data_IF_318079853498
#
_entry.id   IF_318079853498
#
_cell.length_a   1.000
_cell.length_b   1.000
_cell.length_c   1.000
_cell.angle_alpha   90.00
_cell.angle_beta   90.00
_cell.angle_gamma   90.00
#
_symmetry.space_group_name_H-M   'P 1'
#
loop_
_entity.id
_entity.type
_entity.pdbx_description
1 polymer ?
#
# COMPACT_ATOMS: atom_id res chain seq x y z
N UNK A 1 -38.94 9.75 4.37
CA UNK A 1 -39.11 8.07 4.67
C UNK A 1 -37.90 7.56 5.57
N UNK A 2 -37.58 7.67 6.91
CA UNK A 2 -36.32 7.16 7.67
C UNK A 2 -35.95 5.72 7.70
N UNK A 3 -34.59 5.64 7.33
CA UNK A 3 -34.50 4.30 7.62
C UNK A 3 -33.28 4.47 8.73
N UNK A 4 -33.13 4.36 9.75
CA UNK A 4 -32.85 3.87 11.26
C UNK A 4 -32.49 2.73 11.20
N UNK A 5 -31.24 1.58 10.58
CA UNK A 5 -30.71 0.85 11.14
C UNK A 5 -28.73 1.01 11.45
N UNK A 6 -28.20 0.49 12.83
CA UNK A 6 -28.91 -0.37 14.01
C UNK A 6 -27.40 -1.28 14.02
N UNK A 7 -26.22 -0.67 14.65
CA UNK A 7 -25.30 -1.50 15.13
C UNK A 7 -24.29 -0.73 16.44
N UNK A 8 -25.16 -0.56 17.65
CA UNK A 8 -24.35 -0.03 19.12
C UNK A 8 -24.74 -1.66 19.37
N UNK A 9 -23.76 -2.35 19.72
CA UNK A 9 -23.44 -3.30 21.00
C UNK A 9 -22.58 -2.72 22.01
N UNK A 10 -22.90 -1.74 23.49
CA UNK A 10 -22.35 -1.33 24.68
C UNK A 10 -22.04 -2.07 25.35
N UNK A 11 -21.38 -2.71 25.70
CA UNK A 11 -21.01 -3.72 27.08
C UNK A 11 -20.77 -2.23 27.99
N UNK A 12 -21.43 -3.39 29.28
CA UNK A 12 -21.13 -2.10 30.69
C UNK A 12 -20.20 -1.59 30.95
N UNK A 13 -19.40 -0.77 30.74
CA UNK A 13 -18.26 -0.21 31.50
C UNK A 13 -17.40 1.67 30.79
N UNK A 14 -17.78 1.42 29.51
CA UNK A 14 -17.21 2.31 28.87
C UNK A 14 -17.99 3.96 28.31
N UNK A 15 -17.64 4.94 28.18
CA UNK A 15 -18.41 6.39 27.93
C UNK A 15 -18.26 6.37 26.44
N UNK A 16 -19.85 6.68 25.58
CA UNK A 16 -19.34 6.95 24.29
C UNK A 16 -20.17 8.41 24.14
N UNK A 17 -18.64 8.73 23.99
CA UNK A 17 -19.03 10.48 23.15
C UNK A 17 -18.92 10.79 21.53
N UNK A 18 -20.02 10.86 21.05
CA UNK A 18 -19.81 11.14 20.00
C UNK A 18 -20.32 12.44 20.11
N UNK A 19 -19.01 13.47 19.86
CA UNK A 19 -19.51 15.25 19.49
C UNK A 19 -19.42 15.06 17.82
N UNK A 20 -20.94 15.72 17.87
CA UNK A 20 -21.23 16.16 16.44
C UNK A 20 -20.71 18.02 16.74
N UNK A 21 -19.98 18.43 15.86
CA UNK A 21 -19.56 20.14 15.61
C UNK A 21 -20.53 20.03 14.23
N UNK A 22 -21.28 21.50 14.37
CA UNK A 22 -21.95 21.66 13.27
C UNK A 22 -21.32 22.90 12.32
N UNK A 23 -21.34 22.98 10.87
CA UNK A 23 -22.20 23.58 9.82
C UNK A 23 -22.22 23.39 8.96
N UNK A 24 -22.70 23.28 7.65
CA UNK A 24 -24.09 23.88 7.58
C UNK A 24 -24.64 23.53 6.57
N UNK A 25 -26.07 24.24 6.50
CA UNK A 25 -27.02 23.52 5.44
C UNK A 25 -26.12 22.91 3.90
N UNK A 26 -26.30 21.74 3.90
CA UNK A 26 -26.43 20.85 2.65
C UNK A 26 -27.76 21.27 1.61
N UNK A 27 -27.75 21.91 0.69
CA UNK A 27 -28.41 21.91 -0.53
C UNK A 27 -28.99 20.55 -0.52
N UNK A 28 -30.19 20.48 -1.41
CA UNK A 28 -30.71 19.11 -2.22
C UNK A 28 -29.48 18.29 -2.70
N UNK A 29 -29.44 17.32 -2.54
CA UNK A 29 -28.40 16.27 -3.11
C UNK A 29 -28.73 15.52 -4.53
N UNK A 30 -28.21 16.18 -5.76
CA UNK A 30 -28.31 16.22 -6.56
C UNK A 30 -28.43 14.35 -6.94
N UNK A 31 -29.16 13.54 -7.13
CA UNK A 31 -29.02 12.08 -7.01
C UNK A 31 -28.38 11.81 -8.74
N UNK A 32 -27.70 11.92 -8.81
CA UNK A 32 -27.58 11.41 -10.70
C UNK A 32 -27.51 9.62 -10.08
N UNK A 33 -28.61 9.63 -11.08
CA UNK A 33 -29.00 7.66 -11.27
C UNK A 33 -27.85 7.26 -11.63
N UNK A 34 -27.64 6.09 -11.56
CA UNK A 34 -26.39 4.91 -12.25
C UNK A 34 -26.92 5.19 -14.09
N UNK A 35 -26.47 4.91 -14.98
CA UNK A 35 -26.87 4.54 -16.08
C UNK A 35 -27.47 3.56 -16.24
N UNK A 36 -28.64 2.95 -16.66
CA UNK A 36 -29.78 2.03 -16.64
C UNK A 36 -28.80 1.13 -18.36
N UNK A 37 -28.04 0.04 -17.64
CA UNK A 37 -27.78 -0.92 -18.75
C UNK A 37 -26.81 -2.38 -18.21
N UNK A 38 -27.41 -3.60 -18.61
CA UNK A 38 -26.57 -4.31 -18.20
C UNK A 38 -25.86 -4.63 -18.95
N UNK A 39 -24.32 -4.05 -17.76
CA UNK A 39 -23.17 -4.71 -18.93
C UNK A 39 -22.36 -5.65 -18.33
N UNK A 40 -22.25 -6.80 -18.51
CA UNK A 40 -21.28 -7.88 -18.67
C UNK A 40 -20.57 -7.64 -17.51
N UNK A 41 -19.54 -8.53 -16.79
CA UNK A 41 -19.14 -8.44 -15.91
C UNK A 41 -17.75 -8.27 -15.93
N UNK A 42 -16.89 -6.43 -15.73
CA UNK A 42 -16.01 -6.28 -16.19
C UNK A 42 -15.86 -5.77 -14.35
N UNK A 43 -13.94 -4.97 -14.38
CA UNK A 43 -13.96 -4.76 -12.66
C UNK A 43 -14.85 -4.12 -11.98
N UNK A 44 -15.23 -3.35 -12.55
CA UNK A 44 -16.68 -2.47 -12.13
C UNK A 44 -17.97 -3.07 -11.21
N UNK A 45 -17.97 -4.31 -11.49
CA UNK A 45 -19.27 -5.67 -11.23
C UNK A 45 -18.95 -6.06 -9.53
N UNK A 46 -17.40 -6.09 -9.05
CA UNK A 46 -17.62 -6.72 -7.69
C UNK A 46 -18.50 -5.36 -6.63
N UNK A 47 -18.94 -6.43 -5.59
CA UNK A 47 -19.47 -5.66 -4.50
C UNK A 47 -18.53 -4.58 -3.57
N UNK A 48 -17.66 -4.38 -4.49
CA UNK A 48 -17.15 -3.11 -3.19
C UNK A 48 -17.67 -1.89 -2.66
N UNK A 49 -17.74 -1.08 -2.02
CA UNK A 49 -18.01 -0.29 -1.26
C UNK A 49 -17.60 0.91 -1.19
N UNK A 50 -17.44 1.56 -2.50
CA UNK A 50 -16.18 2.88 -2.36
C UNK A 50 -16.71 3.93 -1.75
N UNK A 51 -17.79 3.76 -1.47
CA UNK A 51 -19.26 4.96 -0.87
C UNK A 51 -18.68 5.12 0.56
N UNK A 52 -18.36 3.62 1.08
CA UNK A 52 -18.67 3.66 2.59
C UNK A 52 -19.77 3.39 3.38
N UNK A 53 -20.75 3.26 2.59
CA UNK A 53 -22.12 2.92 2.86
C UNK A 53 -22.26 1.50 3.92
N UNK A 54 -21.47 0.82 3.94
CA UNK A 54 -21.56 -0.62 4.28
C UNK A 54 -19.97 -0.60 5.69
N UNK A 55 -19.81 0.47 5.66
CA UNK A 55 -18.70 0.66 7.19
C UNK A 55 -19.15 1.02 8.20
N UNK A 56 -18.34 0.41 8.78
CA UNK A 56 -18.61 0.21 10.75
C UNK A 56 -18.56 1.79 11.04
N UNK A 57 -17.60 2.60 10.66
CA UNK A 57 -17.47 4.22 10.74
C UNK A 57 -17.01 4.56 9.36
N UNK A 58 -18.30 5.47 9.61
CA UNK A 58 -17.89 6.73 8.11
C UNK A 58 -17.84 7.82 8.29
N UNK A 59 -16.95 8.99 7.77
CA UNK A 59 -16.79 10.41 7.51
C UNK A 59 -16.29 10.61 5.78
N UNK A 60 -17.43 11.50 5.93
CA UNK A 60 -17.76 11.95 4.64
C UNK A 60 -17.79 13.39 4.72
N UNK A 61 -16.94 13.98 3.45
CA UNK A 61 -16.95 15.51 2.96
C UNK A 61 -16.28 16.60 3.87
N UNK A 62 -15.99 17.67 3.09
CA UNK A 62 -14.72 18.34 3.94
C UNK A 62 -14.97 19.01 5.04
N UNK A 63 -14.03 19.21 6.23
CA UNK A 63 -13.99 19.99 6.98
C UNK A 63 -15.01 18.96 8.24
N UNK A 64 -15.02 17.75 7.69
CA UNK A 64 -15.82 16.27 8.71
C UNK A 64 -14.77 15.34 9.39
N UNK A 65 -14.94 15.41 10.39
CA UNK A 65 -14.22 14.78 11.35
C UNK A 65 -14.77 13.74 12.08
N UNK A 66 -14.53 12.45 11.92
CA UNK A 66 -14.47 11.34 12.82
C UNK A 66 -13.34 11.47 13.69
N UNK A 67 -13.69 11.09 15.48
CA UNK A 67 -12.75 10.52 16.12
C UNK A 67 -13.42 9.13 16.55
N UNK A 68 -12.42 7.55 16.79
CA UNK A 68 -12.56 6.55 16.87
C UNK A 68 -11.26 6.57 18.06
N UNK A 69 -11.60 6.16 19.24
CA UNK A 69 -10.41 5.82 20.18
C UNK A 69 -10.49 5.16 21.37
N UNK A 70 -9.90 3.74 21.32
CA UNK A 70 -10.65 2.87 22.29
C UNK A 70 -11.38 1.66 22.35
N UNK A 71 -11.45 1.59 20.93
CA UNK A 71 -12.60 0.90 20.44
C UNK A 71 -12.21 -0.50 19.53
N UNK A 72 -13.03 -1.45 19.96
CA UNK A 72 -13.26 -2.74 19.24
C UNK A 72 -14.51 -2.80 17.80
N UNK A 73 -14.10 -2.78 16.52
CA UNK A 73 -14.70 -3.27 15.55
C UNK A 73 -14.71 -4.07 14.88
N UNK A 74 -16.10 -4.98 14.50
CA UNK A 74 -16.14 -5.47 13.92
C UNK A 74 -16.73 -5.39 12.84
N UNK A 75 -16.68 -6.69 11.53
CA UNK A 75 -17.57 -6.11 10.29
C UNK A 75 -17.63 -7.98 9.84
N UNK A 76 -18.69 -8.30 9.70
CA UNK A 76 -19.05 -9.38 9.09
C UNK A 76 -19.61 -9.70 7.88
N UNK A 77 -20.15 -8.47 6.86
CA UNK A 77 -20.36 -8.81 5.99
C UNK A 77 -19.61 -9.07 4.74
N UNK A 78 -19.86 -8.94 3.13
CA UNK A 78 -19.23 -9.09 2.52
C UNK A 78 -19.47 -7.18 1.89
N UNK A 79 -18.16 -6.25 1.68
CA UNK A 79 -18.14 -4.97 1.75
C UNK A 79 -18.05 -4.12 2.43
N UNK A 80 -18.15 -4.85 3.91
CA UNK A 80 -18.16 -4.10 5.08
C UNK A 80 -16.77 -3.35 5.94
N UNK A 81 -16.02 -1.81 4.88
CA UNK A 81 -14.96 -2.05 6.10
C UNK A 81 -15.01 -1.63 7.20
N UNK A 82 -13.56 -1.61 8.12
CA UNK A 82 -14.22 -0.82 9.46
C UNK A 82 -14.01 0.62 9.62
N UNK A 83 -13.15 1.10 9.40
CA UNK A 83 -13.28 2.68 9.08
C UNK A 83 -13.08 3.13 7.62
N UNK A 84 -14.09 4.07 6.92
CA UNK A 84 -14.15 4.81 6.12
C UNK A 84 -14.12 6.00 6.26
N UNK A 85 -12.67 6.79 4.92
CA UNK A 85 -13.12 7.95 5.25
C UNK A 85 -13.18 8.41 3.74
N UNK A 86 -14.12 9.72 3.02
CA UNK A 86 -14.56 9.58 1.33
C UNK A 86 -14.24 11.16 1.49
N UNK A 87 -14.62 11.69 0.35
CA UNK A 87 -14.81 13.19 -0.24
C UNK A 87 -14.59 14.32 0.67
N UNK A 88 -13.02 13.70 0.97
CA UNK A 88 -12.41 14.95 1.69
C UNK A 88 -12.65 14.95 3.52
N UNK A 89 -12.92 13.99 3.47
CA UNK A 89 -13.30 13.70 5.32
C UNK A 89 -12.26 12.91 5.80
N UNK A 90 -12.33 13.03 7.35
CA UNK A 90 -11.20 12.75 7.97
C UNK A 90 -11.25 11.65 9.11
N UNK A 91 -10.52 10.67 9.34
CA UNK A 91 -10.77 9.94 10.62
C UNK A 91 -9.54 10.00 11.36
N UNK A 92 -9.84 9.85 12.44
CA UNK A 92 -9.08 9.53 13.25
C UNK A 92 -8.87 9.17 14.40
N UNK A 93 -7.82 7.52 14.11
CA UNK A 93 -8.25 6.44 14.77
C UNK A 93 -7.33 5.99 15.89
N UNK A 94 -7.71 5.92 17.10
CA UNK A 94 -6.60 5.66 17.81
C UNK A 94 -6.85 3.85 18.89
N UNK A 95 -5.76 3.43 19.34
CA UNK A 95 -6.30 2.26 20.03
C UNK A 95 -7.46 1.61 20.16
N UNK A 96 -7.12 1.26 18.75
CA UNK A 96 -8.75 0.39 17.60
C UNK A 96 -8.26 -1.02 17.49
N UNK A 97 -9.39 -1.95 18.07
CA UNK A 97 -9.00 -3.37 17.33
C UNK A 97 -10.27 -3.59 16.14
N UNK A 98 -9.68 -3.93 15.03
CA UNK A 98 -10.46 -3.66 13.72
C UNK A 98 -10.32 -5.46 13.07
N UNK A 99 -11.44 -5.82 12.89
CA UNK A 99 -11.65 -7.38 12.45
C UNK A 99 -12.80 -7.57 11.41
N UNK A 100 -12.55 -7.62 10.00
CA UNK A 100 -13.25 -7.77 8.86
C UNK A 100 -13.63 -9.37 8.39
N UNK A 101 -14.52 -9.62 8.16
CA UNK A 101 -14.34 -11.50 7.90
C UNK A 101 -14.69 -11.65 6.88
N UNK A 102 -15.47 -10.90 5.66
CA UNK A 102 -16.09 -11.38 4.63
C UNK A 102 -15.28 -10.75 3.19
N UNK A 103 -15.62 -11.67 1.89
CA UNK A 103 -14.53 -10.17 0.92
C UNK A 103 -14.96 -9.16 0.52
N UNK A 104 -14.28 -8.27 0.40
CA UNK A 104 -14.33 -6.95 -0.34
C UNK A 104 -14.30 -5.70 0.99
N UNK A 105 -13.99 -6.34 2.26
CA UNK A 105 -14.25 -5.38 3.44
C UNK A 105 -12.63 -5.49 4.02
N UNK A 106 -12.62 -4.03 3.73
CA UNK A 106 -10.63 -3.61 4.00
C UNK A 106 -10.96 -3.12 5.64
N UNK A 107 -9.59 -2.89 6.68
CA UNK A 107 -9.81 -2.62 7.58
C UNK A 107 -9.96 -0.84 8.01
N UNK A 108 -9.05 -0.14 7.07
CA UNK A 108 -9.15 1.24 6.88
C UNK A 108 -9.15 1.59 5.38
N UNK A 109 -10.48 2.15 4.77
CA UNK A 109 -10.01 2.69 3.55
C UNK A 109 -10.64 4.27 3.69
N UNK A 110 -9.29 4.61 2.75
CA UNK A 110 -9.82 6.52 2.09
C UNK A 110 -9.74 6.19 0.39
N UNK A 111 -11.18 7.00 0.46
CA UNK A 111 -10.93 7.31 -1.46
C UNK A 111 -11.75 8.67 -1.65
N UNK A 112 -11.70 9.59 -2.83
CA UNK A 112 -12.24 10.50 -3.12
C UNK A 112 -11.79 11.60 -2.16
N UNK A 113 -10.39 11.80 -1.25
CA UNK A 113 -9.26 12.51 -1.46
C UNK A 113 -10.05 12.33 0.26
N UNK A 114 -10.47 11.35 0.98
CA UNK A 114 -10.73 10.95 2.27
C UNK A 114 -9.10 10.77 2.99
N UNK A 115 -9.31 11.62 4.08
CA UNK A 115 -7.84 11.14 5.17
C UNK A 115 -8.00 10.20 6.31
N UNK A 116 -7.42 9.14 6.84
CA UNK A 116 -7.28 8.63 7.90
C UNK A 116 -5.60 8.89 8.24
N UNK A 117 -5.67 8.94 9.51
CA UNK A 117 -4.47 8.84 10.19
C UNK A 117 -5.06 8.28 11.48
N UNK A 118 -4.14 7.14 11.92
CA UNK A 118 -4.35 5.82 12.85
C UNK A 118 -2.97 5.78 13.46
N UNK A 119 -3.02 5.08 14.88
CA UNK A 119 -2.15 4.81 15.83
C UNK A 119 -2.90 3.67 16.55
N UNK A 120 -1.63 2.75 16.99
CA UNK A 120 -1.70 1.85 18.05
C UNK A 120 -3.37 0.80 17.68
N UNK A 121 -3.24 0.65 16.26
CA UNK A 121 -4.21 -0.76 15.47
C UNK A 121 -3.68 -1.58 15.47
N UNK A 122 -4.60 -2.76 16.00
CA UNK A 122 -4.48 -4.04 15.64
C UNK A 122 -5.80 -4.37 15.06
N UNK A 123 -5.30 -5.13 13.58
CA UNK A 123 -6.36 -5.43 12.67
C UNK A 123 -5.95 -6.60 11.92
N UNK A 124 -7.49 -7.28 11.35
CA UNK A 124 -7.33 -8.39 10.73
C UNK A 124 -8.40 -8.57 10.09
N UNK A 125 -8.10 -9.34 8.59
CA UNK A 125 -8.96 -8.96 7.43
C UNK A 125 -8.70 -10.34 6.74
N UNK A 126 -9.80 -11.15 7.03
CA UNK A 126 -10.29 -12.23 6.53
C UNK A 126 -10.80 -12.84 4.81
N UNK A 127 -11.33 -11.88 4.06
CA UNK A 127 -11.88 -12.33 3.34
C UNK A 127 -10.61 -12.26 1.66
N UNK A 128 -11.39 -12.53 0.89
CA UNK A 128 -10.58 -11.51 -0.74
C UNK A 128 -10.29 -10.07 -0.59
N UNK A 129 -9.69 -9.31 -1.44
CA UNK A 129 -9.51 -8.23 -1.77
C UNK A 129 -10.42 -7.22 -0.61
N UNK A 130 -9.41 -7.51 0.49
CA UNK A 130 -9.54 -6.86 1.94
C UNK A 130 -7.98 -6.70 2.50
N UNK A 131 -7.28 -5.57 2.33
CA UNK A 131 -6.27 -5.11 1.96
C UNK A 131 -6.58 -4.30 3.62
N UNK A 132 -5.74 -4.15 5.03
CA UNK A 132 -5.83 -3.48 6.21
C UNK A 132 -6.10 -2.34 5.70
N UNK A 133 -4.76 -1.60 5.10
CA UNK A 133 -4.47 -0.18 4.63
C UNK A 133 -4.78 -0.02 2.97
N UNK A 134 -5.79 0.43 3.03
CA UNK A 134 -6.37 0.79 1.48
C UNK A 134 -6.70 2.33 1.17
N UNK A 135 -6.19 2.61 0.01
CA UNK A 135 -6.98 3.70 -0.53
C UNK A 135 -7.13 3.39 -1.90
N UNK A 136 -8.65 3.72 -2.29
CA UNK A 136 -9.40 2.96 -3.84
C UNK A 136 -9.71 4.70 -4.50
N UNK A 137 -10.15 4.72 -5.88
CA UNK A 137 -11.16 5.77 -6.72
C UNK A 137 -10.73 7.32 -5.70
N UNK A 138 -10.01 7.98 -7.22
CA UNK A 138 -9.51 9.46 -6.44
C UNK A 138 -8.45 9.68 -5.66
N UNK A 139 -7.97 8.39 -5.23
CA UNK A 139 -6.67 8.86 -4.20
C UNK A 139 -7.34 8.65 -2.83
N UNK A 140 -6.70 9.59 -2.20
CA UNK A 140 -7.03 8.99 -0.63
C UNK A 140 -5.61 9.12 0.09
N UNK A 141 -5.34 9.43 1.53
CA UNK A 141 -4.14 9.15 2.49
C UNK A 141 -4.71 9.03 3.62
N UNK A 142 -3.57 7.48 3.74
CA UNK A 142 -3.75 7.10 5.01
C UNK A 142 -2.00 6.89 6.18
N UNK A 143 -2.08 7.45 6.93
CA UNK A 143 -0.92 7.56 7.12
C UNK A 143 -1.23 6.51 8.99
N UNK A 144 -0.32 5.79 8.70
CA UNK A 144 -0.69 4.52 10.69
C UNK A 144 0.76 4.58 10.75
N UNK A 145 0.37 4.40 11.93
CA UNK A 145 2.00 3.50 12.87
C UNK A 145 1.70 3.06 14.38
N UNK A 146 2.61 2.18 14.00
CA UNK A 146 2.74 1.29 15.99
C UNK A 146 1.30 0.74 15.82
N UNK A 147 1.41 0.05 14.41
CA UNK A 147 0.01 -1.10 14.21
C UNK A 147 0.73 -2.77 14.24
N UNK A 148 -0.21 -3.58 14.32
CA UNK A 148 -0.16 -4.62 14.51
C UNK A 148 -1.09 -5.34 13.09
N UNK A 149 -0.72 -6.04 12.03
CA UNK A 149 -1.69 -5.85 11.03
C UNK A 149 -1.80 -7.85 10.41
N UNK A 150 -2.78 -8.40 10.02
CA UNK A 150 -3.05 -9.43 9.95
C UNK A 150 -4.03 -9.53 8.46
N UNK A 151 -3.63 -9.85 7.17
CA UNK A 151 -4.72 -10.69 6.19
C UNK A 151 -4.22 -11.84 5.61
N UNK A 152 -5.62 -12.64 5.72
CA UNK A 152 -5.45 -13.65 4.93
C UNK A 152 -6.07 -14.24 3.64
N UNK A 153 -6.81 -12.94 2.88
CA UNK A 153 -7.51 -13.47 1.54
C UNK A 153 -7.17 -13.08 0.52
N UNK A 154 -6.86 -14.13 -0.44
CA UNK A 154 -6.80 -14.01 -1.78
C UNK A 154 -6.98 -12.43 -2.50
N UNK A 155 -5.54 -11.66 -2.90
CA UNK A 155 -5.36 -10.65 -3.45
C UNK A 155 -5.92 -9.44 -2.06
N UNK A 156 -5.55 -9.98 -0.67
CA UNK A 156 -5.54 -9.12 0.33
C UNK A 156 -4.05 -8.53 0.94
N UNK A 157 -3.29 -7.56 0.17
CA UNK A 157 -2.04 -7.09 0.39
C UNK A 157 -2.25 -6.81 1.83
N UNK A 158 -1.31 -6.28 2.86
CA UNK A 158 -1.37 -5.63 3.85
C UNK A 158 -1.33 -4.00 3.83
N UNK A 159 -0.91 -3.52 2.76
CA UNK A 159 -0.79 -2.09 1.97
C UNK A 159 -1.62 -2.20 0.61
N UNK A 160 -2.61 -1.46 0.39
CA UNK A 160 -3.26 -1.73 -1.74
C UNK A 160 -3.14 0.43 -1.40
N UNK A 161 -2.44 0.66 -2.74
CA UNK A 161 -2.20 2.24 -3.17
C UNK A 161 -3.01 2.18 -4.12
N UNK A 162 -4.06 3.59 -4.14
CA UNK A 162 -4.05 4.00 -5.46
C UNK A 162 -4.16 5.51 -4.88
N UNK A 163 -3.33 5.91 -4.06
CA UNK A 163 -3.35 7.38 -3.25
C UNK A 163 -2.00 7.11 -2.94
N UNK A 164 -2.16 7.90 -1.43
CA UNK A 164 -0.66 8.12 -0.44
C UNK A 164 -0.80 7.26 1.08
N UNK A 165 0.18 5.86 0.88
CA UNK A 165 -0.31 5.33 1.94
C UNK A 165 1.34 5.47 2.76
N UNK A 166 1.16 5.87 4.21
CA UNK A 166 2.76 6.10 4.91
C UNK A 166 2.61 5.45 6.29
N UNK A 167 3.29 4.33 6.43
CA UNK A 167 3.37 3.22 7.94
C UNK A 167 4.67 3.40 8.49
N UNK A 168 4.67 3.64 10.20
CA UNK A 168 5.92 3.83 10.79
C UNK A 168 5.55 2.67 11.88
N UNK A 169 6.28 1.56 12.36
CA UNK A 169 6.66 0.79 13.77
C UNK A 169 5.40 -0.09 13.38
N UNK A 170 5.07 -0.54 11.97
CA UNK A 170 4.03 -1.40 12.30
C UNK A 170 5.07 -3.02 11.89
N UNK A 171 4.33 -3.72 12.58
CA UNK A 171 4.81 -5.38 12.46
C UNK A 171 3.50 -5.95 11.47
N UNK A 172 3.25 -6.51 10.64
CA UNK A 172 2.41 -7.27 9.74
C UNK A 172 2.68 -8.54 9.10
N UNK A 173 1.51 -9.28 8.96
CA UNK A 173 1.38 -10.89 8.06
C UNK A 173 0.63 -11.10 7.17
N UNK A 174 1.06 -10.86 6.14
CA UNK A 174 -0.15 -11.39 4.97
C UNK A 174 -0.23 -12.93 4.55
N UNK A 175 -0.73 -13.12 4.61
CA UNK A 175 -1.06 -14.90 4.46
C UNK A 175 -1.34 -15.26 2.65
N UNK A 176 -2.27 -14.79 2.53
CA UNK A 176 -3.54 -14.87 1.61
C UNK A 176 -2.71 -14.01 0.57
N UNK A 177 -1.68 -12.85 0.64
CA UNK A 177 -1.51 -12.26 -0.65
C UNK A 177 -0.07 -11.38 -0.55
N UNK A 178 0.49 -10.57 -1.77
CA UNK A 178 1.42 -10.18 -1.26
C UNK A 178 1.99 -8.73 0.31
N UNK A 179 3.41 -8.30 0.37
CA UNK A 179 2.99 -7.37 1.14
C UNK A 179 2.35 -6.16 0.94
N UNK A 180 2.61 -5.40 -0.07
CA UNK A 180 1.82 -4.54 -0.36
C UNK A 180 1.28 -4.14 -2.06
N UNK A 181 0.56 -3.54 -2.80
CA UNK A 181 0.35 -3.51 -3.61
C UNK A 181 -0.25 -1.83 -4.21
N UNK A 182 0.70 -1.20 -4.99
CA UNK A 182 0.58 -0.38 -5.82
C UNK A 182 -0.27 0.15 -7.00
N UNK A 183 -0.99 0.78 -6.96
CA UNK A 183 -1.74 1.09 -8.56
C UNK A 183 -1.26 2.46 -9.00
N UNK A 184 -0.89 2.75 -10.26
CA UNK A 184 -0.75 4.22 -10.60
C UNK A 184 0.05 5.20 -9.84
N UNK A 185 0.43 6.02 -10.07
CA UNK A 185 1.45 6.81 -10.08
C UNK A 185 1.43 7.68 -8.18
N UNK A 186 1.21 6.81 -7.51
CA UNK A 186 0.90 6.57 -6.21
C UNK A 186 2.12 6.77 -5.29
N UNK A 187 1.85 6.54 -3.71
CA UNK A 187 3.07 6.70 -3.06
C UNK A 187 2.77 5.66 -2.06
N UNK A 188 3.97 4.58 -1.34
CA UNK A 188 3.77 4.25 -0.08
C UNK A 188 5.20 4.13 0.00
N UNK A 189 5.57 4.46 1.45
CA UNK A 189 6.41 4.95 2.05
C UNK A 189 6.80 3.79 3.63
N UNK A 190 7.25 3.15 4.44
CA UNK A 190 7.41 2.35 4.85
C UNK A 190 9.26 2.63 5.81
N UNK A 191 8.40 2.59 6.80
CA UNK A 191 9.44 2.67 8.05
C UNK A 191 9.24 2.43 9.38
N UNK A 192 10.45 2.07 9.81
CA UNK A 192 10.58 1.20 11.38
C UNK A 192 10.02 -0.26 11.41
N UNK A 193 9.56 -0.87 10.17
CA UNK A 193 8.55 -1.89 10.23
C UNK A 193 9.05 -3.18 9.77
N UNK A 194 8.21 -4.16 10.02
CA UNK A 194 8.23 -5.54 9.36
C UNK A 194 7.26 -6.01 9.33
N UNK A 195 7.35 -6.29 7.79
CA UNK A 195 5.72 -6.59 6.85
C UNK A 195 6.76 -7.99 6.67
N UNK A 196 5.99 -9.03 6.25
CA UNK A 196 5.70 -10.26 5.79
C UNK A 196 4.62 -10.92 4.64
N UNK A 197 4.91 -11.83 3.82
CA UNK A 197 3.86 -12.36 3.16
C UNK A 197 4.83 -14.08 3.33
N UNK A 198 3.52 -14.75 3.43
CA UNK A 198 3.46 -16.21 3.67
C UNK A 198 3.41 -16.48 2.21
N UNK A 199 3.07 -15.93 1.26
CA UNK A 199 2.31 -17.04 0.30
C UNK A 199 3.83 -17.36 -0.51
N UNK A 200 3.52 -18.53 -1.12
CA UNK A 200 4.38 -19.02 -2.14
C UNK A 200 4.25 -19.37 -3.66
N UNK A 201 3.00 -18.77 -4.22
CA UNK A 201 2.99 -18.87 -5.36
C UNK A 201 2.05 -17.47 -6.00
N UNK A 202 1.31 -17.52 -6.63
CA UNK A 202 0.36 -16.29 -7.21
C UNK A 202 -1.01 -15.90 -6.52
N UNK A 203 -1.21 -14.89 -6.63
CA UNK A 203 -2.46 -14.63 -5.50
C UNK A 203 -3.43 -13.51 -6.67
N UNK A 204 -4.54 -13.66 -6.37
CA UNK A 204 -5.75 -13.49 -6.94
C UNK A 204 -5.24 -13.33 -8.61
N UNK A 205 -4.83 -12.08 -9.18
CA UNK A 205 -5.06 -12.46 -10.81
C UNK A 205 -3.80 -12.09 -11.35
N UNK A 206 -2.75 -12.07 -10.51
CA UNK A 206 -1.52 -11.76 -10.70
C UNK A 206 -0.52 -12.99 -11.94
N UNK A 207 -0.05 -12.24 -12.38
CA UNK A 207 0.84 -12.71 -13.25
C UNK A 207 1.55 -13.84 -12.86
N UNK A 208 2.58 -13.11 -12.23
CA UNK A 208 3.87 -13.95 -11.21
C UNK A 208 3.25 -13.63 -9.78
N UNK A 209 4.32 -14.81 -8.97
CA UNK A 209 4.50 -14.55 -7.57
C UNK A 209 4.90 -13.50 -7.77
N UNK A 210 4.49 -12.71 -6.52
CA UNK A 210 5.24 -11.48 -6.06
C UNK A 210 5.19 -11.04 -4.75
N UNK A 211 6.54 -10.32 -3.87
CA UNK A 211 6.13 -9.78 -2.64
C UNK A 211 5.65 -8.48 -2.67
N UNK A 212 5.59 -7.70 -3.69
CA UNK A 212 5.30 -6.35 -3.98
C UNK A 212 4.88 -5.98 -5.29
N UNK A 213 3.56 -5.53 -5.93
CA UNK A 213 3.54 -5.34 -6.80
C UNK A 213 3.08 -3.94 -7.24
N UNK A 214 3.77 -3.09 -8.10
CA UNK A 214 3.56 -1.24 -8.82
C UNK A 214 3.20 -1.30 -10.27
N UNK A 215 2.05 -1.26 -10.16
CA UNK A 215 1.57 -1.32 -11.30
C UNK A 215 0.47 -0.07 -12.26
N UNK A 216 0.30 -0.32 -13.38
CA UNK A 216 -0.54 0.60 -13.90
C UNK A 216 -1.80 -0.27 -14.37
N UNK A 217 -3.48 -0.19 -14.41
CA UNK A 217 -3.95 -0.67 -14.91
C UNK A 217 -5.12 -0.23 -15.71
N UNK A 218 -5.87 -0.86 -16.68
CA UNK A 218 -6.18 0.00 -17.85
C UNK A 218 -7.71 0.45 -17.36
N UNK A 219 -7.69 0.43 -16.27
CA UNK A 219 -8.91 0.90 -15.78
C UNK A 219 -9.82 2.11 -15.54
N UNK A 220 -8.40 3.27 -15.41
CA UNK A 220 -8.20 4.58 -15.38
C UNK A 220 -9.13 4.56 -13.73
N UNK A 221 -9.10 4.10 -13.04
CA UNK A 221 -9.50 4.25 -11.68
C UNK A 221 -8.62 4.83 -10.56
N UNK A 222 -7.44 4.29 -10.81
CA UNK A 222 -6.59 5.08 -10.01
C UNK A 222 -6.06 6.43 -10.50
N UNK A 223 -6.57 8.00 -9.93
CA UNK A 223 -6.02 9.07 -10.23
C UNK A 223 -4.14 9.20 -9.83
N UNK A 224 -3.61 9.50 -10.72
CA UNK A 224 -2.51 10.48 -11.03
C UNK A 224 -2.39 11.15 -9.56
N UNK A 225 -1.85 10.58 -8.48
CA UNK A 225 -2.26 11.59 -7.09
C UNK A 225 -1.03 12.42 -7.00
N UNK A 226 0.19 12.55 -7.44
CA UNK A 226 1.11 12.92 -7.26
C UNK A 226 2.95 13.22 -8.26
N UNK A 227 2.90 12.67 -9.01
CA UNK A 227 3.99 12.75 -10.06
C UNK A 227 4.34 12.06 -11.27
N UNK A 228 5.54 12.30 -11.67
CA UNK A 228 5.62 11.40 -13.01
C UNK A 228 6.04 10.44 -12.70
N UNK A 229 6.14 9.65 -11.35
CA UNK A 229 6.60 8.30 -11.09
C UNK A 229 5.36 7.59 -9.82
N UNK A 230 5.50 6.32 -9.96
CA UNK A 230 5.28 6.09 -8.85
C UNK A 230 6.17 5.61 -7.09
N UNK A 231 6.33 6.03 -6.65
CA UNK A 231 6.92 6.19 -5.35
C UNK A 231 6.59 5.11 -3.98
N UNK A 232 7.87 4.36 -4.13
CA UNK A 232 7.74 2.85 -2.78
C UNK A 232 9.19 3.55 -2.27
N UNK A 233 8.99 3.52 -0.87
CA UNK A 233 10.26 3.61 -0.05
C UNK A 233 9.91 2.72 1.52
N UNK A 234 11.23 2.05 1.18
CA UNK A 234 11.38 1.46 2.85
C UNK A 234 12.70 1.62 3.43
N UNK A 235 12.20 2.33 4.85
CA UNK A 235 13.35 2.73 5.79
C UNK A 235 13.49 1.95 6.86
N UNK A 236 14.71 1.51 7.62
CA UNK A 236 15.45 0.88 8.34
C UNK A 236 14.19 0.22 8.88
N UNK A 237 13.68 -1.29 7.79
CA UNK A 237 12.55 -1.90 8.11
C UNK A 237 13.35 -3.28 6.69
N UNK A 238 12.47 -4.35 7.49
CA UNK A 238 12.48 -5.72 6.90
C UNK A 238 11.28 -6.04 6.12
N UNK A 239 11.44 -6.47 4.94
CA UNK A 239 10.32 -6.66 4.37
C UNK A 239 10.84 -8.24 3.76
N UNK A 240 10.06 -9.37 4.01
CA UNK A 240 9.99 -10.46 4.20
C UNK A 240 8.97 -11.35 3.22
N UNK A 241 9.65 -12.05 2.37
CA UNK A 241 8.71 -13.06 1.53
C UNK A 241 8.66 -14.30 0.59
N UNK A 242 7.63 -15.28 1.17
CA UNK A 242 8.03 -16.48 0.78
C UNK A 242 7.85 -17.11 -0.30
N UNK A 243 8.15 -16.23 -1.02
CA UNK A 243 7.49 -16.59 -2.56
C UNK A 243 9.01 -17.39 -3.17
N UNK A 244 8.72 -18.71 -3.97
CA UNK A 244 9.08 -19.49 -4.65
C UNK A 244 9.58 -19.51 -5.67
N UNK A 245 8.83 -18.37 -6.21
CA UNK A 245 9.47 -18.22 -7.52
C UNK A 245 9.04 -16.43 -8.11
N UNK A 246 9.46 -15.96 -9.64
CA UNK A 246 8.70 -14.76 -9.22
C UNK A 246 9.67 -13.57 -9.32
N UNK A 247 9.41 -12.57 -8.68
CA UNK A 247 10.24 -11.30 -8.44
C UNK A 247 9.53 -10.86 -6.98
N UNK A 248 10.97 -10.22 -6.50
CA UNK A 248 10.09 -9.45 -4.81
C UNK A 248 9.65 -8.35 -5.39
N UNK A 249 9.84 -7.07 -6.27
CA UNK A 249 9.13 -6.39 -7.29
C UNK A 249 8.35 -6.57 -8.11
N UNK A 250 7.41 -6.37 -8.87
CA UNK A 250 6.61 -7.15 -10.01
C UNK A 250 6.18 -5.75 -10.74
N UNK A 251 6.71 -5.09 -11.52
CA UNK A 251 6.15 -3.63 -12.27
C UNK A 251 5.29 -4.39 -13.83
N UNK A 252 4.50 -3.53 -13.84
CA UNK A 252 4.13 -3.56 -14.93
C UNK A 252 2.97 -2.33 -15.25
N UNK A 253 3.59 -1.71 -16.94
CA UNK A 253 2.74 -0.58 -17.18
C UNK A 253 2.99 0.66 -16.30
N UNK A 254 3.92 0.93 -15.41
CA UNK A 254 4.44 1.97 -14.48
C UNK A 254 5.33 2.41 -14.62
N UNK A 255 5.55 3.61 -14.31
CA UNK A 255 7.16 4.48 -13.64
C UNK A 255 7.28 4.48 -12.75
N UNK A 256 8.14 3.77 -11.87
CA UNK A 256 8.28 3.98 -10.58
C UNK A 256 9.34 4.31 -9.73
N UNK A 257 10.37 4.89 -8.92
CA UNK A 257 10.88 4.42 -8.01
C UNK A 257 10.60 3.88 -6.51
N UNK A 258 11.93 3.50 -6.42
CA UNK A 258 12.18 2.41 -5.72
C UNK A 258 13.52 2.94 -4.33
N UNK A 259 13.05 3.55 -3.21
CA UNK A 259 14.44 3.77 -2.43
C UNK A 259 14.36 3.03 -0.58
N UNK A 260 15.50 2.01 -1.23
CA UNK A 260 15.75 1.23 -0.03
C UNK A 260 16.89 2.16 1.00
N UNK A 261 16.71 2.29 2.03
CA UNK A 261 17.39 2.72 2.84
C UNK A 261 17.46 2.06 4.14
N UNK A 262 18.77 1.48 4.53
CA UNK A 262 18.30 0.53 5.68
C UNK A 262 17.69 -0.28 6.17
N UNK A 263 17.32 -1.09 4.45
CA UNK A 263 16.32 -1.56 4.87
C UNK A 263 16.95 -3.20 3.99
N UNK A 264 16.16 -4.81 5.13
CA UNK A 264 16.59 -5.57 4.20
C UNK A 264 15.26 -6.59 3.46
N UNK A 265 15.92 -6.59 2.57
CA UNK A 265 14.78 -7.68 1.65
C UNK A 265 15.12 -9.34 2.27
N UNK A 266 14.22 -10.00 2.53
CA UNK A 266 14.30 -11.46 2.94
C UNK A 266 13.85 -12.09 2.22
N UNK A 267 13.83 -12.75 1.32
CA UNK A 267 13.04 -13.75 0.54
C UNK A 267 14.34 -14.85 -0.31
N UNK A 268 13.92 -15.66 -0.75
CA UNK A 268 14.55 -16.76 -1.67
C UNK A 268 15.18 -16.54 -2.99
N UNK A 269 16.03 -15.41 -2.80
CA UNK A 269 17.01 -14.76 -3.60
C UNK A 269 17.25 -16.28 -5.00
N UNK A 270 17.43 -17.05 -4.23
CA UNK A 270 17.82 -18.80 -5.55
C UNK A 270 16.68 -18.78 -6.09
N UNK A 271 15.20 -18.50 -5.72
CA UNK A 271 13.90 -19.11 -6.59
C UNK A 271 13.25 -18.12 -7.21
N UNK A 272 13.51 -16.97 -6.39
CA UNK A 272 12.53 -15.62 -6.81
C UNK A 272 13.88 -14.08 -7.21
N UNK A 273 13.29 -13.43 -8.52
CA UNK A 273 14.47 -11.99 -8.57
C UNK A 273 13.86 -10.91 -7.83
N UNK A 274 14.85 -10.39 -8.03
CA UNK A 274 14.45 -8.55 -7.52
C UNK A 274 13.66 -8.19 -8.10
N UNK A 275 14.09 -8.18 -9.48
CA UNK A 275 12.86 -6.86 -10.00
C UNK A 275 12.10 -7.75 -11.33
N UNK A 276 11.04 -7.85 -11.64
CA UNK A 276 10.48 -7.82 -13.11
C UNK A 276 9.72 -7.10 -13.19
N UNK A 277 9.77 -6.75 -14.80
CA UNK A 277 9.27 -5.44 -15.32
C UNK A 277 8.27 -5.99 -17.08
N UNK A 278 7.16 -6.07 -16.79
CA UNK A 278 6.41 -7.37 -17.87
C UNK A 278 5.80 -5.95 -18.49
N UNK A 279 5.47 -6.25 -20.01
CA UNK A 279 4.21 -5.51 -20.47
C UNK A 279 3.13 -5.77 -19.75
N UNK A 280 2.28 -5.13 -19.70
CA UNK A 280 0.26 -5.38 -19.91
C UNK A 280 -0.27 -6.56 -20.20
N UNK A 281 -0.74 -7.32 -19.67
CA UNK A 281 -1.03 -9.01 -19.79
C UNK A 281 -0.60 -9.75 -18.59
N UNK A 282 -0.64 -11.30 -19.41
CA UNK A 282 -0.26 -12.24 -18.47
C UNK A 282 1.43 -12.53 -18.11
N UNK A 283 2.29 -11.10 -18.49
CA UNK A 283 3.61 -11.70 -17.97
C UNK A 283 4.03 -12.30 -18.71
N UNK A 284 3.43 -12.06 -20.29
CA UNK A 284 4.21 -13.01 -21.07
C UNK A 284 4.80 -12.01 -22.22
N UNK A 285 4.66 -10.52 -22.25
CA UNK A 285 4.49 -9.88 -23.67
C UNK A 285 6.48 -9.45 -23.79
N UNK A 286 6.27 -8.51 -24.14
CA UNK A 286 7.92 -7.34 -24.29
C UNK A 286 8.06 -6.66 -23.10
N UNK A 287 8.96 -6.19 -22.75
CA UNK A 287 8.97 -5.64 -21.20
C UNK A 287 8.52 -4.50 -21.54
N UNK A 288 8.11 -3.72 -20.26
CA UNK A 288 7.27 -2.36 -20.54
C UNK A 288 8.72 -1.49 -20.64
N UNK A 289 8.44 -0.74 -21.47
CA UNK A 289 9.52 0.56 -21.73
C UNK A 289 9.84 1.75 -20.45
N UNK A 290 8.50 1.50 -19.84
CA UNK A 290 8.80 2.48 -18.79
C UNK A 290 10.05 2.26 -17.24
N UNK A 291 10.35 3.81 -17.32
CA UNK A 291 11.75 3.75 -16.54
C UNK A 291 11.34 3.13 -15.03
N UNK A 292 11.89 2.13 -14.48
CA UNK A 292 11.89 1.68 -12.77
C UNK A 292 13.54 2.29 -12.64
N UNK A 293 13.57 3.10 -11.52
CA UNK A 293 14.96 3.60 -10.69
C UNK A 293 14.76 2.55 -9.72
N UNK A 294 16.24 2.11 -9.65
CA UNK A 294 16.12 1.71 -7.75
C UNK A 294 17.31 2.76 -7.13
N UNK A 295 16.93 2.95 -5.69
CA UNK A 295 18.19 3.43 -5.26
C UNK A 295 18.22 2.69 -3.71
N UNK A 296 19.50 2.24 -3.77
CA UNK A 296 19.76 1.71 -2.58
C UNK A 296 21.19 2.14 -2.01
N UNK A 297 20.60 2.60 -0.89
CA UNK A 297 21.77 3.35 0.49
C UNK A 297 22.78 2.04 0.93
N UNK A 298 23.60 2.88 1.41
CA UNK A 298 25.10 2.23 1.55
C UNK A 298 24.80 0.95 2.58
N UNK A 299 23.80 1.58 3.66
CA UNK A 299 23.10 0.87 4.92
C UNK A 299 22.20 -0.33 4.60
N UNK A 300 21.56 -0.20 3.25
CA UNK A 300 20.70 -1.17 3.06
C UNK A 300 21.23 -2.65 2.80
N UNK A 301 20.88 -3.63 2.86
CA UNK A 301 21.02 -5.09 2.58
C UNK A 301 20.44 -5.66 0.95
N UNK A 302 20.88 -5.25 0.27
CA UNK A 302 20.15 -6.33 -1.18
C UNK A 302 21.17 -7.34 -1.55
N UNK A 303 20.14 -8.61 -1.63
CA UNK A 303 21.20 -9.60 -2.11
C UNK A 303 20.65 -10.36 -3.96
N UNK A 304 21.11 -10.22 -5.29
CA UNK A 304 20.96 -11.10 -5.83
C UNK A 304 21.37 -12.09 -6.24
N UNK A 305 20.56 -13.09 -6.72
CA UNK A 305 21.33 -14.35 -6.88
C UNK A 305 20.82 -14.90 -8.18
N UNK A 306 20.34 -13.74 -8.95
CA UNK A 306 20.19 -14.50 -10.65
C UNK A 306 19.97 -13.18 -11.42
N UNK A 307 20.40 -13.12 -12.84
CA UNK A 307 20.57 -11.60 -13.62
C UNK A 307 19.30 -11.21 -13.27
N UNK A 308 19.62 -10.04 -13.46
CA UNK A 308 18.53 -8.99 -13.35
C UNK A 308 18.25 -8.44 -14.17
N UNK A 309 17.32 -6.68 -14.68
CA UNK A 309 17.08 -6.03 -15.37
C UNK A 309 16.46 -4.90 -14.49
N UNK A 310 17.77 -4.04 -14.86
CA UNK A 310 17.11 -2.60 -14.53
C UNK A 310 17.20 -1.10 -15.37
N UNK A 311 16.11 -0.05 -15.16
CA UNK A 311 15.94 0.80 -16.22
C UNK A 311 16.85 1.96 -15.36
N UNK A 312 17.42 1.95 -14.27
CA UNK A 312 17.80 3.12 -13.95
C UNK A 312 18.55 2.44 -12.36
N UNK A 313 20.31 2.90 -12.05
CA UNK A 313 20.31 2.26 -10.67
C UNK A 313 21.07 3.09 -9.78
N UNK A 314 20.67 3.49 -8.53
CA UNK A 314 21.81 4.62 -8.01
C UNK A 314 22.42 3.36 -6.75
N UNK A 315 23.52 3.04 -6.82
CA UNK A 315 23.64 2.10 -5.51
C UNK A 315 24.90 2.93 -4.73
N UNK A 316 24.51 3.35 -3.51
CA UNK A 316 26.06 3.63 -3.13
C UNK A 316 27.23 2.57 -3.19
N UNK A 317 28.21 3.24 -3.20
CA UNK A 317 29.53 2.20 -3.17
C UNK A 317 29.70 1.73 -1.78
N UNK A 318 29.89 0.59 -1.78
CA UNK A 318 30.49 -0.22 -0.78
C UNK A 318 29.98 -1.65 -0.30
N UNK A 319 29.14 -2.48 -0.89
CA UNK A 319 28.70 -3.42 -0.39
C UNK A 319 30.05 -4.48 -0.03
N UNK A 320 29.37 -5.20 1.48
CA UNK A 320 30.60 -6.23 1.50
C UNK A 320 29.40 -7.87 1.18
N UNK A 321 29.30 -8.30 0.03
CA UNK A 321 29.11 -9.41 -0.17
C UNK A 321 29.94 -9.66 -1.47
N UNK A 322 29.77 -11.28 -2.45
CA UNK A 322 30.13 -11.63 -3.22
C UNK A 322 29.56 -10.32 -4.06
N UNK A 323 30.54 -9.51 -5.14
CA UNK A 323 30.07 -8.68 -5.80
C UNK A 323 29.65 -8.75 -7.01
N UNK A 324 28.44 -8.38 -7.46
CA UNK A 324 27.53 -8.87 -8.47
C UNK A 324 27.88 -7.94 -9.23
N UNK A 325 28.18 -8.88 -10.58
CA UNK A 325 28.88 -7.98 -11.80
C UNK A 325 27.83 -6.97 -12.41
N UNK A 326 28.10 -5.45 -12.27
CA UNK A 326 27.11 -4.43 -12.65
C UNK A 326 27.02 -4.33 -14.18
N UNK A 327 26.37 -4.40 -15.05
CA UNK A 327 26.68 -3.67 -16.83
C UNK A 327 25.97 -2.59 -16.73
N UNK A 328 26.12 -1.46 -17.24
CA UNK A 328 25.41 -0.20 -17.46
C UNK A 328 25.38 -0.10 -19.21
N UNK A 329 24.86 0.00 -19.52
CA UNK A 329 25.03 0.29 -21.35
C UNK A 329 25.89 -0.43 -21.84
N UNK A 330 25.85 -2.07 -21.69
CA UNK A 330 26.39 -2.86 -22.44
C UNK A 330 28.18 -2.72 -22.03
N UNK A 331 28.71 -1.82 -20.88
CA UNK A 331 29.71 -2.03 -20.52
C UNK A 331 29.72 -2.39 -18.74
N UNK A 332 30.62 -3.17 -18.21
CA UNK A 332 30.95 -3.62 -16.97
C UNK A 332 31.30 -1.94 -15.90
N UNK A 333 30.61 -1.27 -14.98
CA UNK A 333 30.94 -0.61 -14.28
C UNK A 333 31.09 -0.73 -12.70
N UNK A 334 30.51 -2.18 -12.25
CA UNK A 334 31.72 -2.44 -10.93
C UNK A 334 31.33 -4.41 -11.60
N UNK A 335 32.88 -4.60 -11.32
CA UNK A 335 33.46 -5.95 -11.56
C UNK A 335 32.97 -6.71 -10.23
N UNK A 336 32.35 -7.55 -10.82
CA UNK A 336 31.70 -8.91 -9.41
C UNK A 336 32.66 -10.09 -9.35
N UNK A 337 32.75 -10.60 -8.12
CA UNK A 337 33.46 -11.98 -8.30
C UNK A 337 32.70 -13.42 -8.42
N UNK A 338 31.00 -13.36 -8.63
CA UNK A 338 30.16 -14.24 -8.67
C UNK A 338 29.83 -14.29 -9.82
N UNK A 339 28.73 -15.21 -10.65
CA UNK A 339 28.20 -15.22 -12.05
C UNK A 339 27.21 -14.34 -12.61
N UNK A 340 26.76 -13.82 -10.88
CA UNK A 340 25.43 -13.28 -11.19
C UNK A 340 26.07 -11.85 -11.59
N UNK A 341 24.56 -10.93 -12.68
CA UNK A 341 24.65 -10.00 -13.78
C UNK A 341 23.70 -9.30 -13.03
N UNK A 342 23.42 -7.91 -12.52
CA UNK A 342 22.55 -6.82 -13.34
C UNK A 342 22.95 -6.04 -14.22
N UNK A 343 21.69 -6.18 -15.23
CA UNK A 343 22.39 -5.06 -16.52
C UNK A 343 21.60 -3.81 -16.27
N UNK A 344 22.21 -3.29 -16.28
CA UNK A 344 21.46 -1.40 -16.50
C UNK A 344 20.91 -1.27 -17.65
N UNK A 345 20.35 -0.52 -18.30
CA UNK A 345 19.70 -0.47 -19.54
C UNK A 345 19.44 0.92 -19.63
N UNK A 346 19.83 2.07 -18.72
CA UNK A 346 19.40 3.51 -18.52
C UNK A 346 20.81 3.69 -17.64
N UNK A 347 20.64 4.88 -16.98
CA UNK A 347 21.56 5.87 -15.97
C UNK A 347 22.03 4.58 -14.84
N UNK A 348 23.20 4.77 -14.87
CA UNK A 348 24.00 4.34 -13.19
C UNK A 348 24.78 5.01 -12.60
N UNK A 349 24.33 5.60 -11.42
CA UNK A 349 25.31 6.35 -10.39
C UNK A 349 25.27 5.51 -9.24
N UNK A 350 26.94 6.29 -8.70
CA UNK A 350 27.11 5.78 -7.16
C UNK A 350 26.50 7.19 -6.18
N UNK A 351 25.80 7.57 -6.86
CA UNK A 351 25.00 9.24 -6.25
C UNK A 351 23.84 8.46 -5.92
N UNK A 352 23.76 8.02 -4.55
CA UNK A 352 22.04 8.08 -3.95
C UNK A 352 20.91 8.91 -3.66
N UNK A 353 20.24 9.36 -4.22
CA UNK A 353 19.28 10.71 -3.84
C UNK A 353 18.71 10.03 -2.35
N UNK A 354 18.92 9.87 -1.34
CA UNK A 354 18.82 9.63 0.20
C UNK A 354 17.32 10.85 0.29
N UNK A 355 15.90 10.26 0.55
CA UNK A 355 15.09 11.31 1.21
C UNK A 355 15.31 11.30 2.42
N UNK A 356 14.87 12.96 2.57
CA UNK A 356 15.12 13.43 4.02
C UNK A 356 14.09 13.07 4.77
N UNK A 357 14.57 12.70 6.08
CA UNK A 357 13.53 11.87 6.97
C UNK A 357 12.82 12.70 7.89
N UNK A 358 11.43 12.55 7.67
CA UNK A 358 11.11 12.03 9.36
C UNK A 358 9.25 11.42 9.12
N UNK A 359 9.61 10.48 9.66
CA UNK A 359 8.28 9.97 10.43
C UNK A 359 8.18 9.80 11.82
N UNK A 360 7.25 10.88 12.22
CA UNK A 360 7.08 10.94 13.94
C UNK A 360 6.00 11.49 14.58
N UNK A 361 4.85 10.65 14.42
CA UNK A 361 3.60 11.11 14.80
C UNK A 361 3.39 11.48 16.57
N UNK A 362 4.25 12.27 16.81
CA UNK A 362 4.50 12.61 18.15
C UNK A 362 2.84 12.91 18.85
N UNK A 363 2.73 11.70 19.90
CA UNK A 363 1.70 11.49 20.49
C UNK A 363 0.53 11.54 19.66
N UNK A 364 0.46 11.29 18.23
CA UNK A 364 -0.78 11.51 17.59
C UNK A 364 -1.02 12.55 17.21
N UNK A 365 0.08 13.36 16.81
CA UNK A 365 0.24 14.56 16.79
C UNK A 365 -0.39 15.69 18.21
N UNK A 366 0.36 15.08 19.21
CA UNK A 366 -0.85 15.40 20.73
C UNK A 366 -2.12 14.89 20.08
N UNK A 367 -2.90 13.88 19.94
CA UNK A 367 -4.43 12.94 19.91
C UNK A 367 -5.01 14.27 19.76
N UNK A 368 -4.83 14.86 18.35
CA UNK A 368 -6.03 15.18 17.75
C UNK A 368 -6.32 16.84 17.81
N UNK A 369 -4.87 17.59 17.98
CA UNK A 369 -4.38 18.86 17.18
C UNK A 369 -3.58 18.98 16.40
N UNK A 370 -3.59 18.16 15.37
CA UNK A 370 -2.91 17.37 13.55
C UNK A 370 -1.88 18.99 13.98
N UNK A 371 -0.75 18.12 13.57
CA UNK A 371 -0.30 18.80 11.94
C UNK A 371 1.21 18.14 11.72
N UNK A 372 0.48 17.39 10.29
CA UNK A 372 1.01 15.92 9.89
C UNK A 372 1.96 16.41 8.36
N UNK A 373 3.26 16.52 8.73
CA UNK A 373 4.35 16.75 8.31
C UNK A 373 4.84 15.63 8.33
N UNK A 374 5.14 14.61 6.98
CA UNK A 374 5.87 13.95 6.73
C UNK A 374 6.47 14.26 5.76
N UNK A 375 8.41 13.37 5.23
CA UNK A 375 9.13 13.21 4.08
C UNK A 375 9.98 12.09 3.99
N UNK A 376 9.42 11.48 3.57
CA UNK A 376 10.56 10.50 2.73
C UNK A 376 10.37 10.58 1.31
N UNK A 377 11.46 10.47 0.65
CA UNK A 377 12.12 11.20 -1.06
C UNK A 377 11.26 12.10 -1.57
#
# INVERSE_FOLDING_TARGET
>A
MVALTGGLCASPGGMVLIRHLSAGSAGPASTMQPPSGNFGGGANTMQYDYSGSYSVSLTVGEDSTAVIDGTDITASSSGSNGVFATDSGTALVNDTSIETMADNSRGLDATYGGTISANKITADTQGGHSAIVATDRGGGSISLADATLSTAGSGSPLLYSTGDIQVNNVSGTSSGSQIAGMEGLNTILIKDSTLESTVTGKTASDPIANGIIIYQSTSGDAEASTGEHATFQSVVSTLSSAIGSGSMFYFTNTTADVVLQNTELDFDTAAATLTDNAAAGSGTGPASDATITVNVDGTSTWVVAKDTTISALNVASGGDGNTVTIVANGKTVVSGSGDVTVTVTGSYSTSVSAGSDTIDRSEFDSRFGTSTAWTMA
#
